data_IF_315486362917
#
_entry.id   IF_315486362917
#
_cell.length_a   1.000
_cell.length_b   1.000
_cell.length_c   1.000
_cell.angle_alpha   90.00
_cell.angle_beta   90.00
_cell.angle_gamma   90.00
#
_symmetry.space_group_name_H-M   'P 1'
#
loop_
_entity.id
_entity.type
_entity.pdbx_description
1 polymer ?
#
# COMPACT_ATOMS: atom_id res chain seq x y z
N UNK A 1 5.67 -21.41 20.12
CA UNK A 1 6.02 -19.60 20.57
C UNK A 1 5.50 -18.88 18.90
N UNK A 2 5.13 -18.13 19.25
CA UNK A 2 4.56 -17.59 17.81
C UNK A 2 5.31 -16.30 17.37
N UNK A 3 6.29 -16.18 16.69
CA UNK A 3 6.88 -15.26 16.22
C UNK A 3 6.92 -13.31 16.43
N UNK A 4 7.24 -13.02 16.76
CA UNK A 4 6.83 -11.70 16.70
C UNK A 4 6.92 -11.25 15.39
N UNK A 5 5.67 -10.58 15.04
CA UNK A 5 4.97 -10.20 13.45
C UNK A 5 5.16 -8.44 13.54
N UNK A 6 6.01 -7.65 12.89
CA UNK A 6 6.81 -6.39 12.79
C UNK A 6 6.21 -5.95 11.07
N UNK A 7 5.29 -5.22 11.01
CA UNK A 7 4.73 -4.54 9.73
C UNK A 7 5.65 -2.93 10.07
N UNK A 8 5.10 -2.79 8.72
CA UNK A 8 5.97 -0.94 8.79
C UNK A 8 5.29 -0.46 7.60
N UNK A 9 4.49 0.66 6.80
CA UNK A 9 4.53 1.09 5.65
C UNK A 9 5.57 1.21 4.30
N UNK A 10 5.27 1.08 3.43
CA UNK A 10 6.28 0.50 2.52
C UNK A 10 6.89 2.05 1.57
N UNK A 11 6.11 3.05 1.86
CA UNK A 11 6.30 4.64 1.57
C UNK A 11 7.76 4.89 2.45
N UNK A 12 7.44 4.59 3.43
CA UNK A 12 9.01 4.87 4.27
C UNK A 12 10.54 4.83 3.89
N UNK A 13 10.51 3.33 3.05
CA UNK A 13 11.63 3.19 2.61
C UNK A 13 11.99 3.67 1.04
N UNK A 14 11.03 5.02 0.36
CA UNK A 14 11.43 5.80 -0.42
C UNK A 14 12.33 7.08 0.17
N UNK A 15 12.31 7.14 1.34
CA UNK A 15 13.17 8.45 1.98
C UNK A 15 14.65 7.98 1.50
N UNK A 16 14.98 9.58 1.12
CA UNK A 16 16.56 9.70 0.46
C UNK A 16 17.33 8.46 -0.38
N UNK A 17 16.31 8.66 -1.55
CA UNK A 17 16.65 6.82 -2.34
C UNK A 17 17.74 7.04 -2.78
N UNK A 18 18.72 8.17 -3.23
CA UNK A 18 19.88 8.37 -3.69
C UNK A 18 21.16 7.92 -2.65
N UNK A 19 20.95 7.94 -1.01
CA UNK A 19 21.88 6.88 -0.10
C UNK A 19 21.86 5.36 -0.38
N UNK A 20 20.47 4.49 -0.79
CA UNK A 20 20.44 3.34 -1.53
C UNK A 20 20.99 2.98 -2.82
N UNK A 21 20.18 3.98 -4.18
CA UNK A 21 20.33 3.70 -4.95
C UNK A 21 20.86 4.68 -5.54
N UNK A 22 22.21 5.38 -5.64
CA UNK A 22 22.58 6.88 -5.89
C UNK A 22 22.26 7.22 -7.82
N UNK A 23 22.08 6.39 -8.49
CA UNK A 23 21.73 6.61 -10.11
C UNK A 23 20.82 6.43 -10.38
N UNK A 24 19.36 6.63 -9.23
CA UNK A 24 18.44 6.71 -9.61
C UNK A 24 17.53 7.86 -9.81
N UNK A 25 17.16 7.50 -11.16
CA UNK A 25 16.12 8.93 -11.58
C UNK A 25 14.44 8.81 -11.03
N UNK A 26 14.34 9.71 -10.59
CA UNK A 26 12.45 9.85 -10.42
C UNK A 26 12.50 8.90 -8.40
N UNK A 27 11.08 8.59 -8.75
CA UNK A 27 10.85 7.45 -7.40
C UNK A 27 11.46 6.05 -7.76
N UNK A 28 11.99 5.43 -6.45
CA UNK A 28 11.60 3.56 -6.56
C UNK A 28 10.87 3.05 -6.79
N UNK A 29 10.80 1.87 -7.59
CA UNK A 29 9.64 0.39 -7.75
C UNK A 29 8.98 0.42 -6.61
N UNK A 30 7.82 -0.27 -6.51
CA UNK A 30 7.79 -1.05 -5.29
C UNK A 30 8.50 -2.19 -4.76
N UNK A 31 8.98 -2.66 -5.61
CA UNK A 31 10.02 -3.91 -5.42
C UNK A 31 11.39 -3.55 -5.10
N UNK A 32 11.93 -2.44 -5.54
CA UNK A 32 12.90 -1.61 -5.09
C UNK A 32 12.55 -1.08 -3.55
N UNK A 33 11.82 -0.71 -3.24
CA UNK A 33 11.39 -0.23 -2.00
C UNK A 33 10.94 -1.61 -0.96
N UNK A 34 10.53 -2.89 -1.26
CA UNK A 34 10.52 -4.05 -0.49
C UNK A 34 11.68 -4.64 -0.35
N UNK A 35 13.04 -4.90 -1.46
CA UNK A 35 14.04 -5.02 -1.37
C UNK A 35 14.82 -4.64 -0.52
N UNK A 36 14.83 -2.37 -0.04
CA UNK A 36 15.36 -2.24 0.73
C UNK A 36 14.63 -2.51 2.25
N UNK A 37 13.59 -2.62 2.15
CA UNK A 37 12.84 -3.01 3.42
C UNK A 37 13.53 -4.13 4.18
N UNK A 38 13.49 -5.60 3.12
CA UNK A 38 14.02 -6.77 3.27
C UNK A 38 15.29 -6.73 3.90
N UNK A 39 16.15 -5.47 4.09
CA UNK A 39 17.30 -5.62 4.60
C UNK A 39 17.15 -5.35 6.42
N UNK A 40 16.06 -4.95 6.66
CA UNK A 40 15.62 -4.57 8.20
C UNK A 40 15.61 -5.62 9.10
N UNK A 41 16.23 -6.19 9.86
CA UNK A 41 16.38 -7.00 10.85
C UNK A 41 14.89 -6.74 11.91
N UNK A 42 14.28 -8.51 12.10
CA UNK A 42 12.85 -8.59 12.16
C UNK A 42 11.82 -7.76 11.69
N UNK A 43 12.33 -6.80 10.83
CA UNK A 43 10.78 -6.96 9.59
C UNK A 43 10.70 -8.20 9.14
N UNK A 44 8.77 -8.41 9.48
CA UNK A 44 8.69 -9.39 8.50
C UNK A 44 7.56 -8.83 8.09
N UNK A 45 6.19 -8.02 7.89
CA UNK A 45 5.74 -7.66 7.33
C UNK A 45 5.71 -6.11 6.43
N UNK A 46 4.92 -5.89 5.44
CA UNK A 46 4.33 -4.29 4.66
C UNK A 46 3.22 -4.45 4.81
N UNK A 47 3.12 -3.16 4.94
CA UNK A 47 1.10 -2.57 4.43
C UNK A 47 1.85 -1.45 2.99
N UNK A 48 0.39 -2.33 2.08
CA UNK A 48 1.06 -1.40 1.11
C UNK A 48 -0.37 -0.51 1.10
N UNK A 49 0.08 0.45 -0.14
CA UNK A 49 -0.89 1.63 -0.17
C UNK A 49 -2.05 0.72 -1.75
N UNK A 50 -3.32 1.20 -1.18
CA UNK A 50 -3.82 0.69 -2.62
C UNK A 50 -4.50 2.18 -2.88
N UNK A 51 -4.92 1.97 -4.75
CA UNK A 51 -4.05 1.64 -5.72
C UNK A 51 -2.36 1.81 -5.91
N UNK A 52 -1.85 3.14 -5.21
CA UNK A 52 -0.38 3.17 -5.41
C UNK A 52 0.64 2.61 -5.74
N UNK A 53 0.75 1.20 -4.66
CA UNK A 53 1.80 0.19 -4.72
C UNK A 53 0.84 -1.32 -5.37
N UNK A 54 -0.37 -1.64 -5.75
CA UNK A 54 -1.05 -2.18 -6.16
C UNK A 54 -1.58 -2.41 -7.52
N UNK A 55 -1.35 -3.37 -8.47
CA UNK A 55 -1.68 -3.14 -9.94
C UNK A 55 -2.36 -4.32 -9.79
N UNK A 56 -3.22 -4.59 -11.42
CA UNK A 56 -3.79 -5.67 -11.04
C UNK A 56 -3.53 -6.90 -10.87
N UNK A 57 -2.40 -7.52 -10.71
CA UNK A 57 -1.96 -8.49 -10.00
C UNK A 57 -1.52 -8.53 -8.61
N UNK A 58 -2.44 -8.49 -7.44
CA UNK A 58 -2.51 -8.35 -5.75
C UNK A 58 -1.45 -9.99 -5.40
N UNK A 59 -2.14 -10.84 -6.26
CA UNK A 59 -1.47 -12.04 -5.47
C UNK A 59 -0.09 -12.45 -5.90
N UNK A 60 0.50 -11.80 -7.28
CA UNK A 60 1.29 -12.33 -7.71
C UNK A 60 2.50 -10.56 -7.21
N UNK A 61 2.07 -9.93 -6.75
CA UNK A 61 2.81 -8.26 -5.66
C UNK A 61 3.43 -9.74 -4.54
N UNK A 62 2.13 -9.95 -3.43
CA UNK A 62 2.13 -10.88 -2.30
C UNK A 62 3.15 -12.10 -2.40
N UNK A 63 3.46 -12.68 -3.55
CA UNK A 63 4.51 -13.57 -4.01
C UNK A 63 5.42 -13.31 -4.38
N UNK A 64 5.92 -12.10 -4.50
CA UNK A 64 7.06 -11.42 -5.33
C UNK A 64 7.99 -10.62 -3.61
N UNK A 65 7.07 -10.13 -2.36
CA UNK A 65 7.30 -10.06 -1.70
C UNK A 65 7.59 -11.09 -0.86
N UNK A 66 6.96 -12.49 -1.11
CA UNK A 66 7.22 -13.67 -0.10
C UNK A 66 9.00 -14.07 -0.55
N UNK A 67 9.30 -13.93 -1.91
CA UNK A 67 10.51 -14.37 -2.64
C UNK A 67 11.59 -13.23 -1.69
N UNK A 68 11.16 -12.36 -0.91
CA UNK A 68 12.13 -11.47 -0.05
C UNK A 68 11.70 -11.67 1.12
N UNK A 69 11.29 -12.46 1.51
CA UNK A 69 11.42 -12.80 3.00
C UNK A 69 10.22 -11.74 3.42
N UNK A 70 9.53 -11.05 2.96
CA UNK A 70 8.30 -10.26 3.31
C UNK A 70 7.13 -10.87 3.14
N UNK A 71 5.67 -10.76 4.43
CA UNK A 71 4.68 -11.19 4.00
C UNK A 71 3.47 -9.42 3.74
N UNK A 72 2.43 -9.64 3.23
CA UNK A 72 1.59 -8.48 3.20
C UNK A 72 0.63 -8.10 4.83
N UNK A 73 0.88 -7.33 5.43
CA UNK A 73 -0.05 -7.31 6.45
C UNK A 73 -1.55 -6.74 6.43
N UNK A 74 -1.54 -5.94 5.64
CA UNK A 74 -2.99 -5.24 5.02
C UNK A 74 -2.24 -4.04 3.68
N UNK A 75 -3.52 -3.43 3.43
CA UNK A 75 -3.69 -2.47 1.91
C UNK A 75 -4.24 -0.91 3.39
N UNK A 76 -3.51 0.13 2.92
CA UNK A 76 -3.78 1.22 3.58
C UNK A 76 -4.84 2.15 2.11
N UNK A 77 -5.87 2.90 2.05
CA UNK A 77 -6.50 3.37 0.89
C UNK A 77 -6.12 4.98 0.98
N UNK A 78 -5.89 4.92 -0.24
CA UNK A 78 -5.25 6.42 -1.37
C UNK A 78 -6.72 6.81 -1.85
N UNK A 79 -6.89 8.09 -1.73
CA UNK A 79 -7.93 8.97 -2.50
C UNK A 79 -7.46 9.89 -3.09
N UNK A 80 -6.43 9.54 -4.41
CA UNK A 80 -5.75 10.55 -4.93
C UNK A 80 -5.96 10.27 -6.54
N UNK A 81 -6.93 9.24 -6.80
CA UNK A 81 -7.51 9.18 -8.69
C UNK A 81 -8.13 10.39 -8.96
N UNK A 82 -8.97 10.62 -8.23
CA UNK A 82 -10.12 11.81 -8.55
C UNK A 82 -9.77 13.23 -7.40
N UNK A 83 -9.19 14.43 -8.00
CA UNK A 83 -8.98 15.43 -7.52
C UNK A 83 -10.20 15.98 -6.52
N UNK A 84 -11.31 15.54 -6.83
CA UNK A 84 -12.54 15.71 -6.11
C UNK A 84 -12.67 15.48 -4.30
N UNK A 85 -11.82 14.17 -4.45
CA UNK A 85 -11.46 13.98 -2.93
C UNK A 85 -10.73 14.56 -1.87
N UNK A 86 -10.66 15.90 -2.55
CA UNK A 86 -10.05 16.71 -1.53
C UNK A 86 -11.28 17.39 -0.66
N UNK A 87 -12.23 17.23 -0.97
CA UNK A 87 -13.04 17.92 -0.18
C UNK A 87 -14.43 16.84 0.57
N UNK A 88 -13.43 16.05 0.63
CA UNK A 88 -14.07 14.36 1.60
C UNK A 88 -14.01 13.21 0.34
N UNK A 89 -14.24 11.73 0.69
CA UNK A 89 -14.27 10.66 -0.12
C UNK A 89 -15.61 10.18 0.07
N UNK A 90 -15.94 9.84 1.36
CA UNK A 90 -17.55 9.34 1.93
C UNK A 90 -18.19 10.31 2.17
N UNK A 91 -18.37 11.51 2.50
CA UNK A 91 -18.22 12.69 3.11
C UNK A 91 -18.39 14.00 2.25
N UNK A 92 -18.14 13.47 0.81
CA UNK A 92 -18.42 14.82 -0.18
C UNK A 92 -19.66 15.21 -0.65
N UNK A 93 -19.59 16.65 -0.86
CA UNK A 93 -21.34 16.72 -1.01
C UNK A 93 -22.05 16.43 -2.43
N UNK A 94 -20.88 15.85 -3.40
CA UNK A 94 -21.32 15.15 -4.52
C UNK A 94 -21.76 13.65 -4.41
N UNK A 95 -22.50 13.36 -4.52
CA UNK A 95 -23.26 11.83 -4.45
C UNK A 95 -22.47 11.08 -5.11
N UNK A 96 -22.20 11.39 -6.29
CA UNK A 96 -21.23 10.52 -7.47
C UNK A 96 -19.60 10.53 -6.70
N UNK A 97 -18.72 11.04 -6.22
CA UNK A 97 -17.56 10.94 -5.62
C UNK A 97 -17.83 10.14 -4.80
N UNK A 98 -19.15 10.46 -3.48
CA UNK A 98 -19.12 9.58 -2.75
C UNK A 98 -19.26 7.86 -2.95
N UNK A 99 -19.78 7.73 -4.14
CA UNK A 99 -20.23 5.96 -4.93
C UNK A 99 -18.71 5.92 -5.38
N UNK A 100 -18.12 6.55 -6.05
CA UNK A 100 -16.91 6.38 -6.85
C UNK A 100 -15.27 6.03 -5.49
N UNK A 101 -15.69 6.76 -3.80
CA UNK A 101 -15.23 6.25 -3.07
C UNK A 101 -15.10 5.22 -2.44
N UNK A 102 -16.51 4.70 -2.73
CA UNK A 102 -17.43 3.10 -2.33
C UNK A 102 -16.70 2.45 -2.88
N UNK A 103 -16.97 2.33 -4.29
CA UNK A 103 -16.42 1.47 -4.89
C UNK A 103 -14.71 1.03 -5.18
N UNK A 104 -14.30 2.12 -5.38
CA UNK A 104 -12.68 1.96 -5.10
C UNK A 104 -12.37 1.37 -3.99
N UNK A 105 -13.01 1.53 -2.42
CA UNK A 105 -12.79 1.24 -0.95
C UNK A 105 -13.05 -0.40 -1.34
N UNK A 106 -14.22 -0.56 -2.28
CA UNK A 106 -14.36 -2.22 -2.46
C UNK A 106 -13.38 -3.27 -3.38
N UNK A 107 -13.02 -2.50 -4.23
CA UNK A 107 -11.90 -3.24 -5.26
C UNK A 107 -10.71 -2.79 -4.29
N UNK A 108 -10.68 -1.96 -3.63
CA UNK A 108 -9.12 -1.99 -2.36
C UNK A 108 -9.35 -3.61 -1.26
N UNK A 109 -10.51 -3.48 -1.09
CA UNK A 109 -10.64 -5.11 -0.38
C UNK A 109 -10.71 -6.14 -0.82
N UNK A 110 -10.98 -6.35 -2.36
CA UNK A 110 -11.01 -7.24 -2.91
C UNK A 110 -9.28 -7.75 -3.59
N UNK A 111 -8.72 -6.59 -3.62
CA UNK A 111 -7.57 -6.67 -3.48
C UNK A 111 -6.57 -7.28 -2.65
N UNK A 112 -6.61 -6.60 -1.64
CA UNK A 112 -6.11 -7.40 -0.15
C UNK A 112 -6.51 -8.60 0.17
N UNK A 113 -7.82 -9.25 -0.05
CA UNK A 113 -8.26 -10.38 -0.01
C UNK A 113 -7.04 -11.53 -1.12
N UNK A 114 -7.11 -11.02 -2.27
CA UNK A 114 -6.28 -11.57 -3.26
C UNK A 114 -4.75 -11.69 -2.83
N UNK A 115 -4.38 -10.65 -2.32
CA UNK A 115 -2.73 -10.60 -1.77
C UNK A 115 -2.70 -11.81 -0.29
N UNK A 116 -3.50 -12.42 -0.17
CA UNK A 116 -4.11 -12.87 1.37
C UNK A 116 -3.70 -12.27 2.51
N UNK A 117 -4.33 -11.04 2.87
CA UNK A 117 -4.26 -10.07 3.72
C UNK A 117 -5.62 -10.00 4.38
N UNK A 118 -5.75 -9.73 5.36
CA UNK A 118 -7.60 -9.49 5.89
C UNK A 118 -7.44 -8.23 6.37
N UNK A 119 -6.93 -7.27 6.72
CA UNK A 119 -6.51 -6.05 7.07
C UNK A 119 -6.37 -4.87 6.01
N UNK A 120 -8.01 -4.22 5.94
CA UNK A 120 -7.75 -2.82 5.21
C UNK A 120 -8.27 -1.18 6.44
N UNK A 121 -6.88 -0.05 5.70
CA UNK A 121 -7.10 0.79 6.69
C UNK A 121 -7.39 1.85 5.90
N UNK A 122 -8.46 2.36 6.63
CA UNK A 122 -9.40 3.96 5.45
C UNK A 122 -8.44 4.47 6.89
N UNK A 123 -7.80 5.81 6.03
CA UNK A 123 -7.51 7.21 6.59
C UNK A 123 -8.45 8.07 5.78
N UNK A 124 -9.72 8.56 7.04
CA UNK A 124 -10.23 9.47 6.57
C UNK A 124 -9.99 10.86 7.08
N UNK A 125 -8.67 11.13 6.23
CA UNK A 125 -8.10 12.54 6.58
C UNK A 125 -8.67 14.03 5.96
N UNK A 126 -9.35 13.70 4.81
CA UNK A 126 -10.14 15.11 4.13
C UNK A 126 -11.96 14.95 4.45
N UNK A 127 -12.45 13.94 5.68
CA UNK A 127 -13.58 13.54 5.01
C UNK A 127 -14.20 14.35 6.66
#
# INVERSE_FOLDING_TARGET
MTANRFATRLNSFASRPQAEWPDLVGKPSVLQMAARAAKVAGLTDLDLNFPDHVDEKPAEMARQLGDLGLSVNGFAMRYYSNPAFKLGAFTNPDPAVRREAIDLTKAGIDATREAGANLMTLWLGQD
#
